data_IF_810902089712
#
_entry.id   IF_810902089712
#
_cell.length_a   1.000
_cell.length_b   1.000
_cell.length_c   1.000
_cell.angle_alpha   90.00
_cell.angle_beta   90.00
_cell.angle_gamma   90.00
#
_symmetry.space_group_name_H-M   'P 1'
#
loop_
_entity.id
_entity.type
_entity.pdbx_description
1 polymer ?
#
# COMPACT_ATOMS: atom_id res chain seq x y z
N UNK A 1 -3.05 34.59 -42.46
CA UNK A 1 -4.23 35.03 -42.77
C UNK A 1 -4.82 35.38 -41.30
N UNK A 2 -5.43 36.90 -41.06
CA UNK A 2 -5.69 37.11 -39.63
C UNK A 2 -7.22 37.34 -40.03
N UNK A 3 -8.04 36.77 -39.33
CA UNK A 3 -9.41 37.21 -38.93
C UNK A 3 -10.11 36.97 -37.57
N UNK A 4 -10.23 38.14 -36.91
CA UNK A 4 -10.93 37.85 -35.60
C UNK A 4 -12.33 38.55 -35.93
N UNK A 5 -13.44 37.93 -34.70
CA UNK A 5 -14.90 38.65 -34.16
C UNK A 5 -14.78 38.15 -32.88
N UNK A 6 -15.87 38.79 -32.17
CA UNK A 6 -16.05 40.00 -31.88
C UNK A 6 -17.38 40.19 -30.05
N UNK A 7 -17.29 40.94 -29.84
CA UNK A 7 -18.04 41.28 -28.60
C UNK A 7 -19.48 41.46 -28.82
N UNK A 8 -20.31 41.06 -27.63
CA UNK A 8 -21.66 41.60 -27.57
C UNK A 8 -21.73 41.01 -25.84
N UNK A 9 -21.99 42.00 -24.86
CA UNK A 9 -22.65 43.11 -23.97
C UNK A 9 -24.63 42.73 -23.93
N UNK A 10 -24.77 42.79 -22.78
CA UNK A 10 -25.60 43.33 -22.41
C UNK A 10 -26.53 42.53 -20.93
N UNK A 11 -26.17 43.20 -20.39
CA UNK A 11 -27.88 44.91 -19.62
C UNK A 11 -28.22 43.40 -18.56
N UNK A 12 -28.11 43.69 -16.78
CA UNK A 12 -29.34 44.20 -15.54
C UNK A 12 -30.73 44.15 -15.48
N UNK A 13 -31.20 43.93 -14.43
CA UNK A 13 -31.53 44.32 -13.34
C UNK A 13 -32.00 43.42 -12.32
N UNK A 14 -31.82 44.03 -10.81
CA UNK A 14 -33.02 44.48 -10.22
C UNK A 14 -32.59 44.20 -8.43
N UNK A 15 -32.57 45.51 -7.76
CA UNK A 15 -31.85 44.99 -6.24
C UNK A 15 -33.85 45.18 -5.40
N UNK A 16 -33.90 44.71 -4.27
CA UNK A 16 -35.14 44.96 -3.20
C UNK A 16 -34.35 44.92 -1.98
N UNK A 17 -34.27 46.27 -1.56
CA UNK A 17 -33.99 46.58 -0.12
C UNK A 17 -34.83 46.48 0.74
N UNK A 18 -34.70 46.14 1.89
CA UNK A 18 -36.14 45.83 3.50
C UNK A 18 -35.39 46.63 4.58
N UNK A 19 -35.22 47.65 4.96
CA UNK A 19 -34.85 48.00 6.14
C UNK A 19 -35.68 47.39 7.11
N UNK A 20 -34.73 47.36 8.13
CA UNK A 20 -35.93 46.91 9.94
C UNK A 20 -35.00 46.98 10.74
N UNK A 21 -35.39 48.62 11.43
CA UNK A 21 -34.99 49.35 12.79
C UNK A 21 -35.74 48.08 13.44
N UNK A 22 -34.30 47.77 14.97
CA UNK A 22 -34.90 47.44 15.88
C UNK A 22 -33.79 47.70 17.40
N UNK A 23 -33.91 48.78 17.84
CA UNK A 23 -34.30 49.03 19.80
C UNK A 23 -32.86 48.26 20.18
N UNK A 24 -31.61 49.12 20.77
CA UNK A 24 -30.45 48.37 21.49
C UNK A 24 -30.91 47.71 22.75
N UNK A 25 -29.74 47.45 23.57
CA UNK A 25 -29.74 47.13 25.29
C UNK A 25 -28.14 46.86 24.85
N UNK A 26 -27.84 46.45 26.35
CA UNK A 26 -25.82 46.98 26.25
C UNK A 26 -25.14 46.05 26.55
N UNK A 27 -23.90 46.56 25.73
CA UNK A 27 -22.78 45.41 25.56
C UNK A 27 -22.79 45.39 27.07
N UNK A 28 -22.25 43.70 26.90
CA UNK A 28 -21.26 42.67 27.57
C UNK A 28 -20.45 42.22 27.54
N UNK A 29 -19.08 42.63 28.08
CA UNK A 29 -17.89 42.45 27.51
C UNK A 29 -17.21 40.94 28.03
N UNK A 30 -17.64 39.57 26.60
CA UNK A 30 -17.03 39.02 26.77
C UNK A 30 -14.90 38.53 26.36
N UNK A 31 -14.58 38.04 27.18
CA UNK A 31 -13.48 38.34 27.71
C UNK A 31 -12.51 37.24 26.14
N UNK A 32 -11.72 37.46 25.25
CA UNK A 32 -10.87 37.16 24.14
C UNK A 32 -10.82 35.53 24.02
N UNK A 33 -11.96 34.18 23.47
CA UNK A 33 -11.58 33.48 23.30
C UNK A 33 -10.63 32.77 22.77
N UNK A 34 -9.92 31.77 23.79
CA UNK A 34 -8.54 31.43 23.40
C UNK A 34 -8.62 30.52 21.81
N UNK A 35 -7.44 31.43 20.80
CA UNK A 35 -7.80 30.58 19.48
C UNK A 35 -7.03 29.05 19.67
N UNK A 36 -8.20 27.83 18.93
CA UNK A 36 -7.69 26.61 19.68
C UNK A 36 -6.54 26.19 18.82
N UNK A 37 -5.59 25.62 20.19
CA UNK A 37 -4.03 25.16 19.43
C UNK A 37 -4.30 23.91 18.61
N UNK A 38 -3.52 24.04 17.76
CA UNK A 38 -3.31 22.92 16.96
C UNK A 38 -3.49 21.47 17.25
N UNK A 39 -4.42 20.91 17.08
CA UNK A 39 -3.72 19.28 18.02
C UNK A 39 -2.43 18.58 17.89
N UNK A 40 -1.89 18.48 18.35
CA UNK A 40 -0.33 17.97 18.48
C UNK A 40 -0.72 15.81 17.90
N UNK A 41 -0.94 15.88 16.75
CA UNK A 41 -1.58 14.07 16.21
C UNK A 41 -0.10 14.20 16.14
N UNK A 42 0.56 13.65 17.20
CA UNK A 42 1.55 12.58 17.06
C UNK A 42 1.13 11.47 18.05
N UNK A 43 0.23 10.93 18.18
CA UNK A 43 -0.04 9.71 18.56
C UNK A 43 -0.49 8.72 17.57
N UNK A 44 0.28 8.55 16.70
CA UNK A 44 0.25 7.81 15.38
C UNK A 44 0.79 6.11 16.01
N UNK A 45 -0.43 5.10 16.05
CA UNK A 45 -0.43 3.93 16.61
C UNK A 45 0.95 3.19 15.91
N UNK A 46 2.02 2.46 16.79
CA UNK A 46 3.32 1.92 16.18
C UNK A 46 2.43 0.89 15.05
N UNK A 47 2.80 1.64 14.48
CA UNK A 47 2.90 1.27 12.44
C UNK A 47 2.82 -0.85 12.62
N UNK A 48 3.91 -0.77 13.50
CA UNK A 48 3.96 -2.40 13.84
C UNK A 48 5.16 -2.68 12.50
N UNK A 49 5.88 -1.98 12.37
CA UNK A 49 7.26 -1.82 11.66
C UNK A 49 8.25 -0.51 11.67
N UNK A 50 9.46 -0.89 11.22
CA UNK A 50 10.61 -0.02 11.40
C UNK A 50 10.53 0.63 9.87
N UNK A 51 10.52 -0.28 9.24
CA UNK A 51 10.54 0.42 7.42
C UNK A 51 9.64 -0.65 6.71
N UNK A 52 9.29 0.41 5.60
CA UNK A 52 8.32 -0.85 4.57
C UNK A 52 8.46 0.18 3.55
N UNK A 53 8.67 -0.53 2.10
CA UNK A 53 8.96 0.03 0.97
C UNK A 53 7.89 -0.51 0.20
N UNK A 54 7.25 0.59 -0.46
CA UNK A 54 6.00 0.04 -1.55
C UNK A 54 6.20 0.78 -3.23
N UNK A 55 5.22 -0.15 -3.72
CA UNK A 55 5.94 0.62 -5.00
C UNK A 55 3.94 1.07 -5.18
N UNK A 56 4.81 2.56 -5.65
CA UNK A 56 3.25 3.34 -6.56
C UNK A 56 3.38 3.84 -7.13
N UNK A 57 2.07 3.85 -7.90
CA UNK A 57 2.30 4.25 -9.28
C UNK A 57 0.49 4.24 -9.57
N UNK A 58 0.31 5.35 -10.25
CA UNK A 58 -0.76 6.00 -10.69
C UNK A 58 -1.80 4.93 -11.68
N UNK A 59 -2.54 3.73 -11.34
CA UNK A 59 -3.09 2.42 -11.52
C UNK A 59 -3.91 2.39 -10.68
N UNK A 60 -5.52 1.65 -11.09
CA UNK A 60 -6.46 1.83 -10.75
C UNK A 60 -6.32 0.49 -9.32
N UNK A 61 -7.10 1.11 -8.46
CA UNK A 61 -6.60 0.22 -7.00
C UNK A 61 -7.10 -1.07 -7.08
N UNK A 62 -7.93 -1.90 -8.16
CA UNK A 62 -8.28 -3.07 -8.53
C UNK A 62 -7.16 -3.85 -9.49
N UNK A 63 -6.45 -3.20 -10.14
CA UNK A 63 -5.41 -3.70 -11.23
C UNK A 63 -4.01 -3.45 -9.83
N UNK A 64 -4.08 -3.05 -8.96
CA UNK A 64 -3.02 -3.50 -7.86
C UNK A 64 -2.95 -3.92 -6.64
N UNK A 65 -4.47 -4.61 -6.28
CA UNK A 65 -4.90 -5.19 -5.49
C UNK A 65 -3.69 -6.20 -4.77
N UNK A 66 -3.26 -7.36 -4.99
CA UNK A 66 -2.56 -8.49 -4.93
C UNK A 66 -1.12 -7.54 -4.63
N UNK A 67 -0.71 -6.13 -4.61
CA UNK A 67 0.85 -5.47 -4.92
C UNK A 67 0.95 -5.78 -3.35
N UNK A 68 1.88 -5.83 -2.73
CA UNK A 68 2.71 -5.62 -1.66
C UNK A 68 3.40 -5.43 -1.55
N UNK A 69 4.10 -4.63 -0.07
CA UNK A 69 5.21 -3.93 0.22
C UNK A 69 6.59 -4.92 -0.49
N UNK A 70 7.77 -4.21 -1.22
CA UNK A 70 8.60 -5.08 -1.57
C UNK A 70 9.26 -5.81 -0.36
N UNK A 71 9.61 -5.04 0.71
CA UNK A 71 9.87 -5.38 2.02
C UNK A 71 9.37 -4.25 3.42
N UNK A 72 8.79 -5.54 4.02
CA UNK A 72 8.77 -4.73 5.11
C UNK A 72 9.44 -5.35 6.86
N UNK A 73 10.41 -4.15 7.21
CA UNK A 73 11.10 -4.63 8.60
C UNK A 73 9.92 -4.66 9.94
N UNK A 74 9.52 -5.60 10.72
CA UNK A 74 9.18 -5.14 11.74
C UNK A 74 9.63 -4.84 12.86
N UNK A 75 8.82 -4.24 14.08
CA UNK A 75 9.15 -3.91 15.37
C UNK A 75 10.23 -4.83 16.13
N UNK A 76 10.07 -5.97 15.82
CA UNK A 76 10.68 -7.68 16.40
C UNK A 76 11.92 -7.52 14.92
N UNK A 77 12.41 -6.72 14.52
CA UNK A 77 13.63 -7.53 13.35
C UNK A 77 13.28 -8.18 12.18
N UNK A 78 12.28 -8.67 11.67
CA UNK A 78 12.05 -9.05 11.11
C UNK A 78 12.14 -8.72 9.85
N UNK A 79 12.64 -9.09 8.70
CA UNK A 79 12.34 -8.17 6.86
C UNK A 79 11.76 -9.32 6.78
N UNK A 80 10.19 -9.05 6.22
CA UNK A 80 9.00 -10.09 5.65
C UNK A 80 9.52 -9.39 3.65
N UNK A 81 9.81 -10.45 3.24
CA UNK A 81 9.33 -10.17 1.39
C UNK A 81 8.71 -11.34 0.90
N UNK A 82 8.53 -10.98 -0.43
CA UNK A 82 7.68 -12.12 -1.08
C UNK A 82 9.00 -13.35 -1.14
N UNK A 83 8.70 -14.33 -1.20
CA UNK A 83 9.18 -15.86 -1.17
C UNK A 83 8.78 -16.34 -2.67
N UNK A 84 10.12 -16.74 -3.15
CA UNK A 84 10.12 -17.63 -4.64
C UNK A 84 8.87 -18.45 -5.29
N UNK A 85 8.01 -17.45 -6.44
CA UNK A 85 7.09 -18.41 -6.92
C UNK A 85 7.64 -19.22 -7.74
N UNK A 86 7.64 -20.61 -7.67
CA UNK A 86 8.16 -21.45 -9.11
C UNK A 86 7.56 -20.96 -10.37
N UNK A 87 8.36 -21.35 -11.50
CA UNK A 87 7.40 -21.21 -12.62
C UNK A 87 6.78 -22.61 -13.22
N UNK A 88 5.85 -23.10 -12.56
CA UNK A 88 5.29 -24.20 -12.57
C UNK A 88 3.58 -23.27 -13.00
N UNK A 89 2.43 -23.33 -14.07
CA UNK A 89 1.53 -23.14 -14.19
C UNK A 89 0.50 -24.43 -13.84
N UNK A 90 -0.50 -23.75 -13.42
CA UNK A 90 -0.88 -22.62 -12.35
C UNK A 90 0.01 -22.16 -11.26
N UNK A 91 -0.06 -21.07 -11.54
CA UNK A 91 0.43 -20.49 -10.24
C UNK A 91 -0.12 -20.51 -8.62
N UNK A 92 0.32 -20.45 -7.12
CA UNK A 92 -0.60 -20.37 -5.67
C UNK A 92 -1.01 -19.32 -5.84
N UNK A 93 -2.20 -19.19 -5.47
CA UNK A 93 -3.06 -18.45 -5.40
C UNK A 93 -3.13 -17.01 -4.53
N UNK A 94 -1.92 -16.73 -3.84
CA UNK A 94 -1.10 -15.98 -3.00
C UNK A 94 0.31 -16.16 -2.94
N UNK A 95 1.20 -15.23 -3.42
CA UNK A 95 2.55 -14.76 -2.88
C UNK A 95 2.93 -15.74 -2.17
N UNK A 96 3.80 -16.32 -1.62
CA UNK A 96 4.50 -17.05 -0.27
C UNK A 96 5.35 -15.73 0.13
N UNK A 97 5.34 -15.94 1.42
CA UNK A 97 6.34 -14.77 2.62
C UNK A 97 7.22 -15.25 3.18
N UNK A 98 8.61 -15.12 2.73
CA UNK A 98 9.43 -15.31 3.71
C UNK A 98 9.97 -14.35 4.96
N UNK A 99 10.90 -14.77 6.05
CA UNK A 99 10.76 -14.01 7.24
C UNK A 99 12.37 -13.80 7.40
N UNK A 100 13.12 -12.80 7.80
CA UNK A 100 14.69 -13.33 8.19
C UNK A 100 14.68 -12.26 9.09
N UNK A 101 15.29 -12.62 10.37
CA UNK A 101 15.68 -12.05 11.41
C UNK A 101 16.91 -11.35 11.56
N UNK A 102 16.91 -10.00 11.56
CA UNK A 102 17.86 -8.75 11.09
C UNK A 102 18.40 -8.91 13.46
N UNK A 103 19.39 -8.87 13.40
CA UNK A 103 20.32 -8.58 14.38
C UNK A 103 20.05 -6.82 14.75
N UNK A 104 20.38 -6.47 16.11
CA UNK A 104 20.31 -5.06 15.84
C UNK A 104 21.38 -4.40 15.16
N UNK A 105 22.52 -4.75 15.48
CA UNK A 105 23.96 -4.26 14.54
C UNK A 105 23.39 -4.23 12.89
N UNK A 106 22.78 -4.83 12.74
CA UNK A 106 22.06 -5.40 11.40
C UNK A 106 20.97 -4.13 11.11
N UNK A 107 20.71 -3.87 11.97
CA UNK A 107 19.39 -2.67 11.78
C UNK A 107 20.08 -1.40 12.36
N UNK A 108 21.16 -1.52 12.92
CA UNK A 108 21.65 -0.29 12.94
C UNK A 108 22.69 0.62 11.69
N UNK A 109 23.25 -0.30 11.39
CA UNK A 109 24.06 -0.68 9.85
C UNK A 109 22.86 0.02 8.98
N UNK A 110 21.54 -0.13 9.03
CA UNK A 110 20.61 0.05 7.85
C UNK A 110 20.64 1.69 8.45
N UNK A 111 20.35 2.13 9.64
CA UNK A 111 19.74 3.64 10.06
C UNK A 111 21.33 4.01 9.25
N UNK A 112 22.31 3.73 10.04
CA UNK A 112 23.62 4.64 9.50
C UNK A 112 23.55 4.45 7.98
N UNK A 113 23.25 3.68 7.46
CA UNK A 113 23.46 3.88 5.39
C UNK A 113 22.27 4.89 4.97
N UNK A 114 21.09 4.82 5.82
CA UNK A 114 20.10 5.85 5.48
C UNK A 114 20.41 7.24 5.61
N UNK A 115 20.98 7.12 6.69
CA UNK A 115 21.54 8.74 6.89
C UNK A 115 22.44 9.22 6.42
N UNK A 116 23.58 8.20 5.67
CA UNK A 116 24.61 8.63 4.85
C UNK A 116 24.34 9.04 3.82
N UNK A 117 23.10 8.60 3.28
CA UNK A 117 22.48 8.23 1.95
C UNK A 117 21.78 10.24 1.93
N UNK A 118 21.41 10.70 3.04
CA UNK A 118 20.69 11.79 3.33
C UNK A 118 19.55 11.48 3.49
N UNK A 119 19.08 10.27 3.35
CA UNK A 119 17.35 10.00 3.89
C UNK A 119 17.09 10.41 4.78
N UNK A 120 17.52 10.63 5.93
CA UNK A 120 17.08 11.68 6.98
C UNK A 120 17.41 12.71 7.20
N UNK A 121 17.49 14.05 5.67
CA UNK A 121 17.91 15.14 6.01
C UNK A 121 16.71 16.23 5.84
N UNK A 122 15.54 15.44 6.15
CA UNK A 122 14.42 16.61 6.14
C UNK A 122 13.60 16.45 4.42
N UNK A 123 14.69 15.80 3.60
CA UNK A 123 13.76 15.78 2.36
C UNK A 123 12.79 14.39 2.21
N UNK A 124 11.84 14.96 1.49
CA UNK A 124 10.76 13.54 0.98
C UNK A 124 10.62 13.47 0.00
N UNK A 125 11.11 13.97 -1.31
CA UNK A 125 11.10 13.74 -3.02
C UNK A 125 12.28 13.40 -3.71
N UNK A 126 12.64 12.50 -3.60
CA UNK A 126 13.68 11.58 -4.56
C UNK A 126 13.23 11.58 -5.51
N UNK A 127 12.55 11.87 -6.63
CA UNK A 127 12.15 11.41 -7.64
C UNK A 127 13.15 12.13 -8.67
N UNK A 128 13.25 13.09 -8.36
CA UNK A 128 13.93 14.19 -9.36
C UNK A 128 13.53 15.19 -10.13
N UNK A 129 11.73 15.18 -9.72
CA UNK A 129 10.90 16.09 -10.65
C UNK A 129 10.59 15.41 -12.04
N UNK A 130 11.71 14.16 -12.82
CA UNK A 130 11.90 13.83 -13.77
C UNK A 130 10.69 12.28 -13.96
N UNK A 131 9.59 12.13 -13.16
CA UNK A 131 9.19 10.86 -13.60
C UNK A 131 7.92 10.71 -14.81
N UNK A 132 8.19 9.79 -15.48
CA UNK A 132 7.21 10.11 -16.81
C UNK A 132 6.06 10.00 -16.53
N UNK A 133 4.61 10.25 -16.76
CA UNK A 133 3.55 10.11 -16.55
C UNK A 133 3.26 8.74 -16.53
N UNK A 134 2.92 8.18 -15.38
CA UNK A 134 2.44 6.29 -15.10
C UNK A 134 3.75 5.45 -14.94
N UNK A 135 4.59 6.17 -14.66
CA UNK A 135 5.75 5.46 -13.98
C UNK A 135 5.63 5.05 -12.64
N UNK A 136 6.12 4.36 -12.19
CA UNK A 136 5.90 3.91 -10.76
C UNK A 136 7.19 4.69 -10.05
N UNK A 137 6.43 5.05 -8.94
CA UNK A 137 7.97 5.41 -7.25
C UNK A 137 8.22 4.24 -6.04
N UNK A 138 8.94 4.39 -5.66
CA UNK A 138 9.10 3.76 -4.70
C UNK A 138 8.88 4.64 -3.37
N UNK A 139 7.82 4.08 -2.48
CA UNK A 139 7.82 4.71 -1.30
C UNK A 139 8.03 4.04 -0.14
N UNK A 140 8.72 4.82 0.48
CA UNK A 140 9.84 4.24 1.59
C UNK A 140 9.09 4.80 2.64
N UNK A 141 8.79 4.47 3.87
CA UNK A 141 8.63 4.78 5.34
C UNK A 141 9.70 4.08 6.28
N UNK A 142 10.13 4.73 7.14
CA UNK A 142 10.85 4.42 8.04
C UNK A 142 10.66 5.17 9.33
N UNK A 143 10.34 4.30 10.39
CA UNK A 143 10.46 4.74 11.62
C UNK A 143 11.49 4.76 13.02
N UNK A 144 12.54 5.65 13.10
CA UNK A 144 13.55 5.93 13.64
C UNK A 144 13.32 6.63 14.58
N UNK A 145 13.67 6.53 15.93
CA UNK A 145 13.99 6.97 16.88
C UNK A 145 11.71 8.04 17.72
N UNK A 146 10.80 6.90 16.74
CA UNK A 146 9.29 7.30 17.25
C UNK A 146 9.35 8.21 16.26
N UNK A 147 10.30 9.08 15.13
CA UNK A 147 9.87 9.39 13.81
C UNK A 147 9.54 8.72 12.78
N UNK A 148 8.60 8.96 11.90
CA UNK A 148 8.03 8.56 10.66
C UNK A 148 8.86 9.34 9.81
N UNK A 149 9.79 8.93 8.89
CA UNK A 149 10.01 9.45 7.67
C UNK A 149 9.62 8.70 6.42
N UNK A 150 8.84 9.66 5.62
CA UNK A 150 7.81 8.84 4.52
C UNK A 150 8.44 9.70 3.33
N UNK A 151 8.87 8.59 2.18
CA UNK A 151 10.26 9.29 1.29
C UNK A 151 9.39 8.92 -0.38
N UNK A 152 9.59 9.37 -1.16
CA UNK A 152 9.34 8.93 -2.08
C UNK A 152 10.57 9.26 -3.27
N UNK A 153 10.80 8.42 -4.34
CA UNK A 153 11.64 8.04 -5.20
C UNK A 153 11.55 7.69 -6.08
N UNK A 154 12.80 7.51 -7.06
CA UNK A 154 12.92 6.33 -8.46
C UNK A 154 13.69 5.92 -8.15
N UNK A 155 13.11 4.48 -8.00
CA UNK A 155 13.89 2.98 -7.64
C UNK A 155 14.87 2.81 -8.73
N UNK A 156 14.79 3.57 -9.82
CA UNK A 156 15.45 2.93 -11.22
C UNK A 156 16.58 3.68 -11.68
N UNK A 157 16.66 4.59 -11.15
CA UNK A 157 17.72 5.78 -10.52
C UNK A 157 19.25 4.98 -10.48
N UNK A 158 19.51 3.92 -9.86
CA UNK A 158 20.61 3.14 -9.29
C UNK A 158 21.93 3.52 -10.17
N UNK A 159 23.07 4.24 -9.61
CA UNK A 159 24.07 4.40 -10.09
C UNK A 159 25.37 2.95 -10.32
N UNK A 160 26.03 2.64 -11.49
CA UNK A 160 27.21 2.23 -11.54
C UNK A 160 28.30 2.22 -11.58
N UNK A 161 29.39 1.99 -10.83
CA UNK A 161 30.47 2.49 -10.66
C UNK A 161 31.73 1.21 -11.66
N UNK A 162 31.21 0.61 -12.39
CA UNK A 162 32.13 -0.69 -13.16
C UNK A 162 30.45 -2.05 -12.69
N UNK A 163 31.16 -2.83 -12.36
CA UNK A 163 30.27 -4.08 -11.63
C UNK A 163 29.77 -3.82 -10.37
N UNK A 164 30.12 -2.24 -9.83
CA UNK A 164 29.87 -2.27 -8.04
C UNK A 164 28.67 -1.13 -8.09
N UNK A 165 28.17 -0.82 -7.38
CA UNK A 165 26.74 0.37 -6.68
C UNK A 165 27.64 1.49 -6.59
N UNK A 166 27.84 2.59 -7.10
CA UNK A 166 28.47 3.80 -6.94
C UNK A 166 27.89 4.35 -5.34
N UNK A 167 28.89 5.30 -4.81
CA UNK A 167 28.19 5.84 -3.93
C UNK A 167 27.86 7.37 -4.04
N UNK A 168 26.61 7.25 -4.27
CA UNK A 168 25.77 8.79 -4.66
C UNK A 168 26.08 9.58 -3.94
N UNK A 169 25.66 10.32 -4.27
CA UNK A 169 25.85 12.42 -3.44
C UNK A 169 24.93 11.80 -2.25
N UNK A 170 25.08 12.59 -1.22
CA UNK A 170 23.68 12.10 -0.31
C UNK A 170 22.17 13.18 -0.81
N UNK A 171 20.97 12.55 -0.49
CA UNK A 171 20.06 13.37 -0.76
C UNK A 171 19.72 13.79 -2.41
N UNK A 172 19.82 12.19 -2.94
CA UNK A 172 20.28 12.72 -4.58
C UNK A 172 18.97 11.43 -4.71
N UNK A 173 18.35 11.42 -6.35
CA UNK A 173 17.58 10.20 -6.62
C UNK A 173 18.43 8.89 -6.58
N UNK A 174 20.03 8.95 -7.07
CA UNK A 174 20.69 7.99 -7.09
C UNK A 174 21.28 7.74 -5.67
N UNK A 175 21.21 7.75 -4.33
CA UNK A 175 21.54 8.03 -3.11
C UNK A 175 20.08 7.28 -2.59
N UNK A 176 18.67 7.37 -2.97
CA UNK A 176 17.89 6.92 -2.56
C UNK A 176 17.43 5.18 -3.24
N UNK A 177 18.23 5.23 -4.63
CA UNK A 177 17.70 4.29 -5.43
C UNK A 177 19.05 3.15 -5.18
N UNK A 178 19.76 3.75 -4.99
CA UNK A 178 21.32 2.45 -4.32
C UNK A 178 20.80 2.02 -2.61
N UNK A 179 20.00 3.32 -1.98
CA UNK A 179 19.34 2.29 -0.59
C UNK A 179 18.55 1.53 -1.13
N UNK A 180 17.65 1.11 -1.70
CA UNK A 180 16.47 0.80 -2.08
C UNK A 180 16.76 -0.66 -2.76
N UNK A 181 18.19 -0.71 -3.41
CA UNK A 181 19.05 -1.51 -4.28
C UNK A 181 19.59 -2.40 -3.06
N UNK A 182 19.40 -2.33 -2.32
CA UNK A 182 20.43 -2.82 -1.06
C UNK A 182 19.70 -3.15 0.03
N UNK A 183 18.22 -3.17 -0.23
CA UNK A 183 17.27 -3.83 0.45
C UNK A 183 16.81 -4.99 0.26
N UNK A 184 17.04 -5.24 -1.52
CA UNK A 184 16.47 -6.48 -2.00
C UNK A 184 17.20 -7.28 -1.91
N UNK A 185 18.80 -7.33 -1.48
CA UNK A 185 19.81 -8.49 -1.02
C UNK A 185 20.49 -8.18 0.18
N UNK A 186 19.50 -8.05 1.02
CA UNK A 186 20.06 -7.93 2.64
C UNK A 186 21.07 -8.76 2.87
N UNK A 187 20.99 -10.62 2.91
CA UNK A 187 21.96 -11.47 3.05
C UNK A 187 23.53 -10.70 2.41
N UNK A 188 23.34 -10.35 1.26
CA UNK A 188 24.72 -9.44 0.49
C UNK A 188 25.42 -8.46 1.47
N UNK A 189 24.48 -7.83 1.81
CA UNK A 189 25.14 -6.60 2.14
C UNK A 189 25.24 -6.41 3.59
N UNK A 190 24.26 -7.27 4.38
CA UNK A 190 24.80 -6.71 6.07
C UNK A 190 24.99 -8.53 6.03
N UNK A 191 25.13 -9.57 5.66
CA UNK A 191 26.11 -10.47 6.08
C UNK A 191 25.91 -11.36 6.96
N UNK A 192 26.93 -11.77 7.94
CA UNK A 192 26.01 -11.84 9.87
C UNK A 192 24.94 -11.97 10.05
N UNK A 193 24.57 -10.41 10.17
CA UNK A 193 23.82 -9.82 10.81
C UNK A 193 22.48 -10.55 10.46
N UNK A 194 22.08 -11.13 8.95
CA UNK A 194 21.16 -11.28 8.53
C UNK A 194 20.95 -13.20 9.20
N UNK A 195 19.65 -13.59 9.79
CA UNK A 195 19.82 -14.88 10.23
C UNK A 195 19.42 -15.80 9.02
N UNK A 196 18.55 -17.22 9.08
CA UNK A 196 18.18 -17.95 8.06
C UNK A 196 17.14 -17.65 7.49
N UNK A 197 16.30 -17.78 6.46
CA UNK A 197 15.08 -17.55 5.66
C UNK A 197 14.33 -18.32 5.66
N UNK A 198 13.05 -18.42 6.61
CA UNK A 198 11.80 -19.17 7.07
C UNK A 198 10.63 -18.89 6.45
N UNK A 199 9.85 -19.56 5.76
CA UNK A 199 8.52 -19.47 5.38
C UNK A 199 7.44 -18.27 6.53
N UNK A 200 6.97 -17.45 5.99
CA UNK A 200 5.87 -16.67 7.02
C UNK A 200 4.09 -16.61 6.91
N UNK A 201 3.76 -17.15 7.68
CA UNK A 201 2.45 -16.85 7.98
C UNK A 201 1.95 -15.08 8.29
N UNK A 202 1.15 -14.71 7.18
CA UNK A 202 0.35 -13.38 7.60
C UNK A 202 -0.51 -13.49 8.68
N UNK A 203 -1.11 -12.24 8.96
CA UNK A 203 -1.64 -12.19 10.28
C UNK A 203 -3.13 -11.92 9.69
N UNK A 204 -3.52 -11.73 8.39
CA UNK A 204 -4.58 -11.70 7.57
C UNK A 204 -4.34 -11.44 6.23
N UNK A 205 -5.76 -11.09 5.49
CA UNK A 205 -5.82 -11.52 4.22
C UNK A 205 -7.00 -10.57 3.82
N UNK A 206 -6.71 -9.73 2.45
CA UNK A 206 -7.21 -9.47 1.88
C UNK A 206 -7.76 -9.98 0.65
N UNK A 207 -9.07 -10.59 0.82
CA UNK A 207 -9.71 -10.94 -0.33
C UNK A 207 -10.78 -10.57 -1.44
N UNK A 208 -10.73 -10.17 -2.68
CA UNK A 208 -11.70 -9.79 -3.29
C UNK A 208 -12.09 -11.39 -4.07
N UNK A 209 -13.82 -11.47 -3.51
CA UNK A 209 -14.49 -12.06 -4.50
C UNK A 209 -15.08 -11.60 -5.73
N UNK A 210 -15.02 -12.60 -7.01
CA UNK A 210 -15.47 -11.96 -8.25
C UNK A 210 -15.75 -13.66 -8.99
N UNK A 211 -16.07 -13.30 -10.71
CA UNK A 211 -16.20 -14.33 -11.43
C UNK A 211 -15.08 -15.46 -11.40
N UNK A 212 -15.04 -16.52 -11.63
CA UNK A 212 -14.51 -18.05 -11.49
C UNK A 212 -13.47 -17.12 -12.90
N UNK A 213 -12.35 -17.61 -12.50
CA UNK A 213 -11.30 -17.64 -13.57
C UNK A 213 -11.57 -18.08 -15.10
N UNK A 214 -11.51 -17.51 -15.59
CA UNK A 214 -11.96 -18.43 -17.61
C UNK A 214 -11.19 -19.67 -17.44
N UNK A 215 -12.20 -20.77 -18.17
CA UNK A 215 -11.18 -21.84 -18.41
C UNK A 215 -10.27 -21.90 -19.50
N UNK A 216 -8.93 -21.65 -19.00
CA UNK A 216 -7.77 -21.76 -19.63
C UNK A 216 -7.30 -23.35 -20.24
N UNK A 217 -8.28 -23.82 -21.65
CA UNK A 217 -7.04 -24.66 -21.75
C UNK A 217 -7.69 -26.74 -21.49
N UNK A 218 -9.32 -26.18 -20.95
CA UNK A 218 -9.71 -27.38 -20.54
C UNK A 218 -9.15 -27.86 -19.00
N UNK A 219 -8.53 -27.24 -18.46
CA UNK A 219 -7.88 -26.94 -16.82
C UNK A 219 -9.19 -26.97 -16.17
N UNK A 220 -10.34 -26.96 -16.30
CA UNK A 220 -11.36 -27.25 -15.51
C UNK A 220 -11.13 -27.31 -14.76
N UNK A 221 -10.87 -27.25 -13.43
CA UNK A 221 -11.13 -28.13 -12.18
C UNK A 221 -12.14 -27.59 -11.61
N UNK A 222 -12.84 -29.00 -10.41
CA UNK A 222 -13.98 -29.02 -9.60
C UNK A 222 -13.87 -28.01 -8.67
N UNK A 223 -14.95 -27.16 -7.98
CA UNK A 223 -14.75 -26.41 -7.30
C UNK A 223 -14.82 -26.83 -6.28
N UNK A 224 -13.89 -26.30 -5.22
CA UNK A 224 -13.64 -26.19 -3.78
C UNK A 224 -14.81 -26.08 -2.94
N UNK A 225 -15.26 -26.65 -1.82
CA UNK A 225 -16.09 -25.76 -0.56
C UNK A 225 -16.11 -24.29 -0.53
N UNK A 226 -16.48 -23.37 -0.50
CA UNK A 226 -16.43 -22.52 -0.05
C UNK A 226 -15.82 -22.17 1.31
N UNK A 227 -14.71 -21.23 2.00
CA UNK A 227 -14.13 -21.56 2.30
C UNK A 227 -14.10 -20.29 3.79
N UNK A 228 -15.37 -19.96 3.48
CA UNK A 228 -15.53 -18.99 5.12
C UNK A 228 -17.00 -19.56 5.10
N UNK A 229 -17.63 -19.20 6.38
CA UNK A 229 -18.86 -19.06 6.80
C UNK A 229 -19.81 -17.85 6.41
N UNK A 230 -19.69 -17.20 6.30
CA UNK A 230 -20.44 -15.82 4.95
C UNK A 230 -20.28 -16.47 4.41
N UNK A 231 -21.61 -15.91 3.35
CA UNK A 231 -21.76 -16.55 2.17
C UNK A 231 -21.04 -15.69 0.93
N UNK A 232 -20.92 -16.22 0.24
CA UNK A 232 -19.65 -15.37 -0.89
C UNK A 232 -20.79 -13.75 -1.29
N UNK A 233 -22.00 -13.87 -1.27
CA UNK A 233 -23.00 -12.84 -2.03
C UNK A 233 -22.66 -11.71 -0.44
N UNK A 234 -22.70 -12.02 1.03
CA UNK A 234 -22.20 -11.15 1.55
C UNK A 234 -21.21 -11.12 2.50
N UNK A 235 -19.81 -11.75 1.74
CA UNK A 235 -18.88 -11.40 1.84
C UNK A 235 -18.23 -9.71 1.46
N UNK A 236 -17.99 -9.59 2.92
CA UNK A 236 -17.20 -8.11 2.95
C UNK A 236 -18.31 -6.66 2.50
N UNK A 237 -17.56 -6.42 1.76
CA UNK A 237 -18.71 -5.09 1.16
C UNK A 237 -18.28 -5.18 -0.52
N UNK A 238 -19.40 -4.70 -1.01
CA UNK A 238 -19.61 -4.67 -2.79
C UNK A 238 -18.70 -3.87 -3.10
N UNK A 239 -18.19 -3.84 -4.50
CA UNK A 239 -17.37 -2.73 -5.15
C UNK A 239 -17.73 -1.43 -5.62
N UNK A 240 -17.38 -0.63 -5.66
CA UNK A 240 -17.98 0.57 -6.56
C UNK A 240 -18.10 0.48 -7.66
N UNK A 241 -19.37 0.64 -8.42
CA UNK A 241 -19.54 0.34 -10.17
C UNK A 241 -19.65 -0.94 -10.74
N UNK A 242 -19.13 -2.13 -9.85
CA UNK A 242 -18.79 -3.22 -9.83
C UNK A 242 -19.75 -4.33 -8.58
N UNK A 243 -20.82 -3.88 -8.94
CA UNK A 243 -21.54 -4.45 -6.91
C UNK A 243 -21.54 -6.03 -6.82
N UNK A 244 -21.37 -6.63 -8.30
CA UNK A 244 -21.18 -8.24 -8.06
C UNK A 244 -19.90 -8.96 -8.09
N UNK A 245 -18.58 -7.92 -7.61
CA UNK A 245 -17.58 -8.17 -6.88
C UNK A 245 -17.23 -7.85 -5.66
N UNK A 246 -16.96 -8.11 -4.62
CA UNK A 246 -16.85 -7.86 -3.37
C UNK A 246 -15.53 -8.15 -2.86
N UNK A 247 -14.64 -6.88 -2.03
CA UNK A 247 -13.77 -7.02 -1.11
C UNK A 247 -14.12 -7.23 0.28
N UNK A 248 -13.34 -8.02 0.86
CA UNK A 248 -13.13 -8.33 2.67
C UNK A 248 -11.77 -8.38 3.20
N UNK A 249 -12.13 -8.30 4.64
CA UNK A 249 -10.40 -9.02 5.43
C UNK A 249 -10.52 -9.75 5.88
N UNK A 250 -9.69 -10.93 5.99
CA UNK A 250 -10.15 -12.20 6.98
C UNK A 250 -8.28 -11.91 7.93
N UNK A 251 -8.88 -12.49 8.89
CA UNK A 251 -8.02 -11.93 10.08
C UNK A 251 -8.29 -13.04 11.65
N UNK A 252 -7.06 -13.13 12.11
CA UNK A 252 -6.90 -13.97 13.21
C UNK A 252 -7.24 -15.44 12.74
N UNK A 253 -8.25 -16.07 13.75
CA UNK A 253 -8.37 -17.70 13.75
C UNK A 253 -9.09 -18.22 12.28
N UNK A 254 -9.89 -17.22 11.69
CA UNK A 254 -9.98 -17.06 10.55
C UNK A 254 -8.92 -17.07 9.56
N UNK A 255 -8.78 -16.16 9.39
CA UNK A 255 -7.21 -16.31 8.19
C UNK A 255 -6.15 -17.55 8.86
N UNK A 256 -6.35 -17.97 9.93
CA UNK A 256 -4.79 -18.99 10.33
C UNK A 256 -5.92 -20.16 9.50
N UNK A 257 -6.72 -20.56 9.91
CA UNK A 257 -7.87 -21.52 8.95
C UNK A 257 -7.79 -21.28 7.04
N UNK A 258 -7.69 -20.17 6.63
CA UNK A 258 -7.87 -19.85 5.14
C UNK A 258 -6.37 -20.10 4.74
N UNK A 259 -5.65 -20.10 5.80
CA UNK A 259 -3.38 -20.06 5.03
C UNK A 259 -4.01 -21.51 4.43
N UNK A 260 -4.42 -22.32 5.66
CA UNK A 260 -4.25 -23.62 4.99
C UNK A 260 -5.12 -24.33 3.76
N UNK A 261 -5.80 -24.04 3.50
CA UNK A 261 -6.87 -23.84 2.27
C UNK A 261 -5.84 -23.56 1.09
N UNK A 262 -5.54 -22.16 1.00
CA UNK A 262 -4.17 -21.24 0.25
C UNK A 262 -3.25 -22.06 -0.19
N UNK A 263 -2.58 -23.13 1.23
CA UNK A 263 -1.34 -23.57 -0.05
C UNK A 263 -1.69 -24.85 -0.41
N UNK A 264 -2.81 -25.26 -0.41
CA UNK A 264 -3.05 -25.82 -1.51
C UNK A 264 -4.09 -25.28 -2.91
N UNK A 265 -3.88 -23.99 -3.04
CA UNK A 265 -4.97 -23.35 -3.84
C UNK A 265 -4.05 -22.94 -5.21
N UNK A 266 -4.62 -22.41 -6.05
CA UNK A 266 -3.98 -22.07 -7.15
C UNK A 266 -4.82 -21.06 -7.99
N UNK A 267 -4.07 -20.24 -9.06
CA UNK A 267 -4.75 -19.28 -9.47
C UNK A 267 -6.16 -18.90 -9.86
N UNK A 268 -6.29 -20.78 -10.63
CA UNK A 268 -7.17 -21.21 -11.16
C UNK A 268 -8.41 -22.00 -10.49
N UNK A 269 -8.25 -21.88 -8.61
CA UNK A 269 -8.79 -22.46 -7.77
C UNK A 269 -10.44 -21.86 -8.30
N UNK A 270 -11.56 -22.59 -8.26
CA UNK A 270 -13.12 -22.10 -8.41
C UNK A 270 -13.63 -22.37 -6.79
N UNK A 271 -14.22 -21.78 -6.53
CA UNK A 271 -15.15 -21.92 -4.78
C UNK A 271 -16.51 -22.01 -5.14
N UNK A 272 -16.92 -23.00 -4.72
CA UNK A 272 -18.52 -23.52 -4.50
C UNK A 272 -19.33 -22.63 -3.52
N UNK A 273 -20.34 -21.88 -3.14
CA UNK A 273 -20.87 -21.59 -2.42
C UNK A 273 -22.39 -22.04 -2.90
N UNK A 274 -22.70 -23.20 -1.41
CA UNK A 274 -24.06 -23.66 -1.57
C UNK A 274 -25.22 -22.82 -1.85
N UNK A 275 -25.41 -21.68 -1.73
CA UNK A 275 -26.14 -20.41 -2.01
C UNK A 275 -26.28 -19.65 -3.58
N UNK A 276 -25.19 -20.06 -4.29
CA UNK A 276 -24.97 -19.79 -5.58
C UNK A 276 -25.08 -20.74 -6.58
N UNK A 277 -25.68 -20.06 -7.88
CA UNK A 277 -25.91 -21.34 -8.88
C UNK A 277 -24.05 -21.74 -9.53
N UNK A 278 -23.48 -20.53 -9.91
CA UNK A 278 -22.12 -20.89 -10.39
C UNK A 278 -21.23 -20.40 -9.51
N UNK A 279 -20.09 -21.12 -9.31
CA UNK A 279 -18.99 -20.95 -8.62
C UNK A 279 -18.50 -19.98 -8.77
N UNK A 280 -17.54 -19.19 -7.78
CA UNK A 280 -16.75 -17.54 -7.65
C UNK A 280 -15.17 -17.87 -7.54
N UNK A 281 -14.76 -16.86 -7.83
CA UNK A 281 -12.72 -16.83 -8.32
C UNK A 281 -12.88 -16.00 -6.83
N UNK A 282 -11.86 -16.35 -6.54
CA UNK A 282 -10.79 -15.50 -4.77
C UNK A 282 -9.69 -14.77 -5.94
N UNK A 283 -9.48 -13.54 -5.78
CA UNK A 283 -8.14 -12.91 -5.67
C UNK A 283 -7.39 -12.61 -4.17
N UNK A 284 -6.63 -13.09 -3.70
CA UNK A 284 -6.08 -13.10 -2.20
C UNK A 284 -4.79 -12.41 -2.25
N UNK A 285 -4.60 -11.35 -1.47
CA UNK A 285 -3.51 -10.27 -1.30
C UNK A 285 -2.90 -10.46 0.49
N UNK A 286 -1.98 -11.34 1.27
CA UNK A 286 -1.70 -11.30 2.26
C UNK A 286 -1.57 -9.68 3.12
N UNK A 287 -1.96 -9.73 3.83
CA UNK A 287 -1.58 -8.53 4.72
C UNK A 287 -0.37 -8.37 5.60
N UNK A 288 0.57 -7.57 5.53
CA UNK A 288 1.79 -7.11 5.94
C UNK A 288 1.39 -6.06 6.91
N UNK A 289 2.30 -6.20 8.10
CA UNK A 289 2.17 -4.98 9.39
C UNK A 289 2.64 -3.27 8.60
N UNK A 290 1.52 -2.94 9.06
CA UNK A 290 1.32 -1.51 8.82
C UNK A 290 0.67 -1.73 7.32
N UNK A 291 -0.09 -2.63 6.56
CA UNK A 291 -0.88 -2.34 5.67
C UNK A 291 -2.00 -1.52 5.85
N UNK A 292 -2.67 -0.45 5.52
CA UNK A 292 -3.67 0.32 5.14
C UNK A 292 -4.56 -1.03 4.56
N UNK A 293 -6.19 -1.26 4.61
CA UNK A 293 -6.91 -1.90 4.20
C UNK A 293 -7.43 -1.50 2.85
N UNK A 294 -6.65 -2.48 2.05
CA UNK A 294 -6.64 -2.72 0.18
C UNK A 294 -8.12 -2.63 -0.16
N UNK A 295 -9.13 -3.05 0.58
CA UNK A 295 -10.09 -2.65 -0.05
C UNK A 295 -11.14 -1.27 0.31
N UNK A 296 -10.75 -0.40 1.15
CA UNK A 296 -11.46 0.66 1.39
C UNK A 296 -11.23 1.32 0.21
N UNK A 297 -10.38 1.26 -1.13
CA UNK A 297 -10.03 2.47 -2.04
C UNK A 297 -11.09 1.66 -3.56
N UNK A 298 -11.72 0.14 -2.98
CA UNK A 298 -12.32 -0.20 -3.87
C UNK A 298 -14.17 -0.34 -3.59
N UNK A 299 -14.09 0.32 -2.74
CA UNK A 299 -15.64 0.14 -2.11
C UNK A 299 -16.37 1.10 -1.88
N UNK A 300 -15.93 2.50 -2.16
CA UNK A 300 -16.15 3.72 -1.69
C UNK A 300 -16.12 3.96 -0.06
N UNK A 301 -15.45 5.37 -0.07
CA UNK A 301 -15.93 6.07 0.96
C UNK A 301 -17.21 6.65 0.94
#
# INVERSE_FOLDING_TARGET
MRTPFALLSGLAIVALVAAACGAGSPATSSPPSPSPTPPDGSTEPAAGFRLRLTTVQALPPLEVFTWTPQIVITDDLVAIQAGAIPLIFPGPLTTPLIGTQLTEEAWAKLVSEAKAAGLLSGKTDFTGGALPPGAAAGRLQLVIEGRTHDLSGDPSRVAFCGETLCRAEPATPEAFATFVSLLGDLPRWLGAGVGAQAPRTPSGYAVLVGPPPPDEQGLAVAPRPWPFETRAADFGRPLTGQPERRCGIVAGAEAAAFTVTLRNATQLTTWQDPALADPVGLTVRPLLPGDDDPCVPLVGG
#
